data_IF_015224223613
#
_entry.id   IF_015224223613
#
_cell.length_a   1.000
_cell.length_b   1.000
_cell.length_c   1.000
_cell.angle_alpha   90.00
_cell.angle_beta   90.00
_cell.angle_gamma   90.00
#
_symmetry.space_group_name_H-M   'P 1'
#
loop_
_entity.id
_entity.type
_entity.pdbx_description
1 polymer ?
#
# COMPACT_ATOMS: atom_id res chain seq x y z
N UNK A 1 -13.57 57.67 -20.66
CA UNK A 1 -13.53 57.71 -19.15
C UNK A 1 -14.79 57.18 -18.49
N UNK A 2 -14.90 57.32 -17.16
CA UNK A 2 -16.01 56.70 -16.27
C UNK A 2 -15.60 55.11 -16.02
N UNK A 3 -16.31 55.11 -14.55
CA UNK A 3 -15.74 53.32 -13.57
C UNK A 3 -16.72 53.50 -12.60
N UNK A 4 -17.29 52.31 -12.68
CA UNK A 4 -18.46 51.71 -11.23
C UNK A 4 -18.84 50.71 -11.48
N UNK A 5 -19.24 49.51 -10.97
CA UNK A 5 -18.35 49.03 -9.70
C UNK A 5 -19.58 47.85 -9.32
N UNK A 6 -19.23 46.63 -9.09
CA UNK A 6 -19.55 45.95 -7.41
C UNK A 6 -21.35 45.79 -8.17
N UNK A 7 -22.37 44.99 -7.44
CA UNK A 7 -21.94 43.42 -6.11
C UNK A 7 -22.59 42.53 -6.42
N UNK A 8 -22.17 41.16 -6.36
CA UNK A 8 -23.00 40.68 -6.14
C UNK A 8 -24.27 39.72 -4.66
N UNK A 9 -25.04 38.70 -5.61
CA UNK A 9 -25.10 37.55 -4.50
C UNK A 9 -26.77 37.29 -3.77
N UNK A 10 -26.69 36.33 -3.64
CA UNK A 10 -27.49 35.13 -2.83
C UNK A 10 -28.98 35.37 -2.86
N UNK A 11 -29.14 33.53 -3.38
CA UNK A 11 -30.55 33.11 -2.57
C UNK A 11 -29.69 32.20 -1.95
N UNK A 12 -30.68 31.75 -0.87
CA UNK A 12 -30.29 30.55 0.01
C UNK A 12 -31.92 30.34 0.72
N UNK A 13 -31.99 29.04 0.82
CA UNK A 13 -33.47 28.36 1.03
C UNK A 13 -33.20 28.86 2.54
N UNK A 14 -34.83 28.64 3.03
CA UNK A 14 -35.07 28.42 4.41
C UNK A 14 -36.22 27.63 4.28
N UNK A 15 -36.32 26.46 5.05
CA UNK A 15 -37.43 25.75 5.56
C UNK A 15 -37.54 24.48 6.41
N UNK A 16 -37.14 24.90 7.54
CA UNK A 16 -36.73 23.54 8.63
C UNK A 16 -37.22 24.27 10.06
N UNK A 17 -38.26 24.14 10.77
CA UNK A 17 -38.30 23.98 12.38
C UNK A 17 -40.11 23.18 12.27
N UNK A 18 -39.71 22.66 13.41
CA UNK A 18 -40.55 21.87 14.39
C UNK A 18 -40.08 20.93 15.23
N UNK A 19 -39.73 21.31 16.69
CA UNK A 19 -39.77 20.78 17.43
C UNK A 19 -40.92 21.11 18.47
N UNK A 20 -41.44 19.93 18.89
CA UNK A 20 -41.54 20.02 21.04
C UNK A 20 -40.53 18.51 21.53
N UNK A 21 -40.52 18.66 22.57
CA UNK A 21 -40.05 17.68 23.39
C UNK A 21 -40.59 17.99 24.99
N UNK A 22 -41.46 16.95 25.21
CA UNK A 22 -42.02 16.57 26.98
C UNK A 22 -41.37 15.62 27.76
N UNK A 23 -41.38 15.95 28.93
CA UNK A 23 -41.59 15.08 30.22
C UNK A 23 -42.43 14.13 30.78
N UNK A 24 -42.68 12.78 30.88
CA UNK A 24 -43.41 12.68 32.36
C UNK A 24 -42.67 11.23 33.29
N UNK A 25 -43.18 11.39 34.33
CA UNK A 25 -42.88 10.27 34.99
C UNK A 25 -43.76 9.16 35.71
N UNK A 26 -43.48 7.80 36.02
CA UNK A 26 -43.98 6.85 35.89
C UNK A 26 -44.92 6.71 37.24
N UNK A 27 -45.80 5.57 37.17
CA UNK A 27 -46.10 4.33 37.85
C UNK A 27 -46.74 2.79 37.39
N UNK A 28 -46.72 2.03 38.03
CA UNK A 28 -46.44 0.48 37.57
C UNK A 28 -47.79 -0.20 36.98
N UNK A 29 -47.82 -1.61 37.19
CA UNK A 29 -47.20 -3.01 37.59
C UNK A 29 -47.01 -4.25 37.99
N UNK A 30 -46.09 -5.14 37.90
CA UNK A 30 -46.23 -6.67 37.76
C UNK A 30 -46.21 -6.96 36.63
N UNK A 31 -45.78 -8.47 36.48
CA UNK A 31 -45.36 -9.52 35.52
C UNK A 31 -44.02 -9.90 35.54
N UNK A 32 -44.34 -11.41 36.11
CA UNK A 32 -42.99 -11.95 36.32
C UNK A 32 -42.67 -12.59 34.63
N UNK A 33 -41.41 -12.69 34.60
CA UNK A 33 -41.25 -13.97 33.10
C UNK A 33 -39.53 -13.87 33.28
N UNK A 34 -39.15 -15.33 33.02
CA UNK A 34 -37.93 -15.85 32.91
C UNK A 34 -36.27 -14.81 32.67
N UNK A 35 -35.84 -14.38 33.71
CA UNK A 35 -34.32 -13.62 33.47
C UNK A 35 -33.28 -14.60 32.87
N UNK A 36 -33.05 -15.08 31.64
CA UNK A 36 -32.10 -16.10 31.10
C UNK A 36 -31.28 -14.68 31.20
N UNK A 37 -30.19 -15.42 31.48
CA UNK A 37 -28.70 -14.09 31.76
C UNK A 37 -28.23 -14.71 30.19
N UNK A 38 -28.19 -14.30 29.48
CA UNK A 38 -26.94 -14.15 28.24
C UNK A 38 -26.03 -13.76 28.45
N UNK A 39 -25.01 -14.35 29.14
CA UNK A 39 -23.70 -13.53 29.19
C UNK A 39 -23.51 -13.56 27.64
N UNK A 40 -22.85 -12.39 27.67
CA UNK A 40 -21.81 -12.25 26.25
C UNK A 40 -20.36 -12.97 26.48
N UNK A 41 -21.04 -13.84 25.38
CA UNK A 41 -19.87 -14.81 25.14
C UNK A 41 -18.45 -13.76 24.89
N UNK A 42 -17.54 -13.78 25.26
CA UNK A 42 -16.06 -13.08 24.86
C UNK A 42 -16.49 -13.45 23.02
N UNK A 43 -16.78 -12.74 22.48
CA UNK A 43 -16.24 -12.92 20.58
C UNK A 43 -15.20 -12.87 20.65
N UNK A 44 -14.37 -13.88 21.06
CA UNK A 44 -12.80 -14.07 20.59
C UNK A 44 -12.66 -13.66 19.11
N UNK A 45 -12.21 -12.41 18.82
CA UNK A 45 -11.37 -11.44 17.93
C UNK A 45 -10.74 -12.77 17.01
N UNK A 46 -11.16 -13.62 15.65
CA UNK A 46 -10.45 -14.68 15.22
C UNK A 46 -9.41 -13.48 14.47
N UNK A 47 -7.98 -13.08 15.36
CA UNK A 47 -7.24 -11.94 14.19
C UNK A 47 -6.52 -13.53 13.64
N UNK A 48 -6.30 -13.00 12.16
CA UNK A 48 -5.43 -13.65 11.30
C UNK A 48 -4.36 -14.64 11.45
N UNK A 49 -3.71 -15.08 12.47
CA UNK A 49 -2.81 -15.42 12.67
C UNK A 49 -1.93 -16.31 12.38
N UNK A 50 -1.26 -15.68 11.71
CA UNK A 50 -0.16 -17.00 10.83
C UNK A 50 1.37 -16.17 10.81
N UNK A 51 1.66 -15.03 11.07
CA UNK A 51 3.08 -14.11 11.43
C UNK A 51 3.14 -13.07 12.42
N UNK A 52 4.89 -13.30 13.28
CA UNK A 52 4.63 -12.30 13.67
C UNK A 52 6.04 -11.40 13.63
N UNK A 53 6.15 -10.24 13.73
CA UNK A 53 7.44 -9.82 13.64
C UNK A 53 8.64 -9.77 15.34
N UNK A 54 9.51 -8.97 14.72
CA UNK A 54 11.02 -8.79 15.66
C UNK A 54 11.68 -7.48 14.93
N UNK A 55 11.76 -6.95 15.89
CA UNK A 55 12.84 -5.86 15.78
C UNK A 55 13.63 -5.30 16.45
N UNK A 56 14.32 -5.02 15.62
CA UNK A 56 15.93 -4.97 16.10
C UNK A 56 16.35 -3.49 16.04
N UNK A 57 17.56 -2.91 16.91
CA UNK A 57 18.11 -1.91 16.90
C UNK A 57 16.82 -0.58 17.04
N UNK A 58 16.79 0.68 16.79
CA UNK A 58 15.92 1.89 17.23
C UNK A 58 15.08 2.42 15.76
N UNK A 59 14.25 2.41 15.60
CA UNK A 59 12.98 2.63 14.85
C UNK A 59 13.59 4.06 14.51
N UNK A 60 13.98 4.58 12.97
CA UNK A 60 14.54 5.90 12.65
C UNK A 60 16.26 5.44 12.97
N UNK A 61 16.63 4.79 12.38
CA UNK A 61 17.78 4.69 12.50
C UNK A 61 18.58 3.82 11.12
N UNK A 62 19.70 3.69 10.79
CA UNK A 62 20.00 2.85 10.11
C UNK A 62 20.09 1.42 9.94
N UNK A 63 20.75 1.37 11.16
CA UNK A 63 20.50 -0.22 11.43
C UNK A 63 19.01 -1.07 12.32
N UNK A 64 18.13 -0.08 11.50
CA UNK A 64 16.58 -0.76 12.24
C UNK A 64 16.64 -1.85 11.71
N UNK A 65 16.54 -2.85 11.81
CA UNK A 65 15.26 -3.94 10.91
C UNK A 65 14.30 -4.85 11.38
N UNK A 66 13.47 -5.19 10.89
CA UNK A 66 12.44 -5.88 11.40
C UNK A 66 11.87 -6.99 10.98
N UNK A 67 12.20 -8.15 11.31
CA UNK A 67 12.15 -9.58 10.57
C UNK A 67 10.82 -10.92 11.05
N UNK A 68 10.90 -11.54 9.95
CA UNK A 68 9.82 -12.11 10.55
C UNK A 68 9.61 -13.20 11.07
N UNK A 69 8.49 -13.90 11.65
CA UNK A 69 8.71 -15.37 12.10
C UNK A 69 7.05 -15.79 11.77
N UNK A 70 7.17 -17.13 11.75
CA UNK A 70 5.46 -17.89 10.92
C UNK A 70 5.26 -18.21 12.25
N UNK A 71 3.69 -18.77 12.55
CA UNK A 71 2.82 -18.93 13.71
C UNK A 71 3.65 -19.99 14.37
N UNK A 72 4.62 -20.47 14.33
CA UNK A 72 5.69 -21.45 15.28
C UNK A 72 6.42 -20.87 15.76
N UNK A 73 6.72 -18.91 15.70
CA UNK A 73 8.02 -18.15 16.11
C UNK A 73 9.01 -18.32 15.34
N UNK A 74 9.09 -19.52 14.05
CA UNK A 74 10.11 -19.63 13.60
C UNK A 74 10.53 -18.62 12.47
N UNK A 75 12.04 -18.16 12.29
CA UNK A 75 12.32 -17.17 11.54
C UNK A 75 12.29 -17.79 9.82
N UNK A 76 11.52 -16.46 9.14
CA UNK A 76 11.58 -16.51 7.46
C UNK A 76 11.69 -15.16 7.08
N UNK A 77 12.37 -15.81 5.66
CA UNK A 77 12.39 -14.61 4.67
C UNK A 77 11.03 -13.95 4.26
N UNK A 78 10.87 -12.82 3.77
CA UNK A 78 9.06 -12.26 3.65
C UNK A 78 9.22 -12.43 2.64
N UNK A 79 10.55 -12.48 1.61
CA UNK A 79 10.76 -12.07 0.12
C UNK A 79 10.39 -13.75 -0.56
N UNK A 80 10.93 -14.52 0.16
CA UNK A 80 11.32 -16.14 -0.02
C UNK A 80 10.20 -16.89 0.46
N UNK A 81 10.39 -17.23 2.22
CA UNK A 81 9.55 -18.22 2.95
C UNK A 81 8.28 -18.36 3.04
N UNK A 82 7.72 -16.88 3.39
CA UNK A 82 6.31 -16.58 2.47
C UNK A 82 5.82 -16.84 1.51
N UNK A 83 5.02 -17.45 1.31
CA UNK A 83 4.63 -17.82 -0.17
C UNK A 83 3.75 -16.71 -0.86
N UNK A 84 3.92 -16.78 -2.09
CA UNK A 84 3.49 -15.67 -3.18
C UNK A 84 1.70 -15.01 -2.18
N UNK A 85 1.60 -15.51 -1.04
CA UNK A 85 0.97 -15.48 -0.16
C UNK A 85 1.28 -14.90 1.32
N UNK A 86 1.94 -14.06 1.06
CA UNK A 86 1.75 -12.97 2.48
C UNK A 86 3.13 -12.75 3.57
N UNK A 87 3.62 -12.31 4.34
CA UNK A 87 3.42 -10.81 4.72
C UNK A 87 5.33 -9.76 5.32
N UNK A 88 5.68 -8.91 5.83
CA UNK A 88 5.16 -7.61 4.69
C UNK A 88 6.07 -6.34 4.77
N UNK A 89 6.99 -6.23 3.79
CA UNK A 89 8.05 -5.11 3.34
C UNK A 89 8.24 -3.91 4.20
N UNK A 90 9.18 -2.97 3.86
CA UNK A 90 10.25 -2.60 3.00
C UNK A 90 10.91 -3.71 2.99
N UNK A 91 11.11 -4.37 1.86
CA UNK A 91 11.68 -5.88 1.61
C UNK A 91 13.45 -5.39 1.31
N UNK A 92 14.29 -5.89 2.29
CA UNK A 92 15.93 -5.62 2.07
C UNK A 92 16.16 -6.64 0.98
N UNK A 93 16.33 -6.59 -0.29
CA UNK A 93 16.65 -8.14 -1.33
C UNK A 93 18.08 -8.33 -0.94
N UNK A 94 18.91 -7.30 -0.53
CA UNK A 94 20.45 -7.53 -0.19
C UNK A 94 20.83 -8.06 1.13
N UNK A 95 20.23 -7.91 2.21
CA UNK A 95 20.36 -8.52 3.31
C UNK A 95 19.75 -9.41 3.72
N UNK A 96 20.85 -10.40 4.22
CA UNK A 96 20.29 -11.86 4.37
C UNK A 96 18.68 -12.24 5.77
N UNK A 97 17.60 -12.91 5.30
CA UNK A 97 16.81 -12.41 5.59
C UNK A 97 15.43 -11.93 4.69
N UNK A 98 16.02 -10.91 4.32
CA UNK A 98 15.68 -10.05 4.12
C UNK A 98 14.67 -9.14 4.40
N UNK A 99 15.09 -8.72 5.91
CA UNK A 99 14.15 -7.67 6.85
C UNK A 99 14.09 -6.47 6.62
N UNK A 100 13.07 -5.71 7.23
CA UNK A 100 12.57 -4.50 6.70
C UNK A 100 13.72 -3.58 7.10
N UNK A 101 13.70 -2.45 6.39
CA UNK A 101 14.55 -1.47 6.49
C UNK A 101 13.84 -0.57 6.40
N UNK A 102 14.77 0.64 6.46
CA UNK A 102 14.02 2.05 5.65
C UNK A 102 15.31 2.51 4.41
N UNK A 103 14.74 2.82 3.36
CA UNK A 103 15.62 3.41 2.35
C UNK A 103 16.59 4.70 2.44
N UNK A 104 17.76 4.48 2.05
CA UNK A 104 19.06 5.20 2.56
C UNK A 104 19.56 5.93 1.22
N UNK A 105 18.93 7.39 1.14
CA UNK A 105 19.55 8.28 0.19
C UNK A 105 20.60 8.90 0.30
N UNK A 106 21.64 9.32 0.12
CA UNK A 106 22.62 9.94 0.38
C UNK A 106 23.75 10.04 1.10
N UNK A 107 23.14 8.37 2.31
CA UNK A 107 23.56 7.99 3.66
C UNK A 107 22.71 8.96 4.62
N UNK A 108 21.34 9.38 3.77
CA UNK A 108 20.27 9.74 4.74
C UNK A 108 19.21 8.66 4.65
N UNK A 109 18.40 8.37 5.56
CA UNK A 109 16.82 7.79 6.10
C UNK A 109 16.14 8.50 4.96
N UNK A 110 15.25 8.14 3.97
CA UNK A 110 14.46 8.47 2.67
C UNK A 110 13.14 8.76 3.34
N UNK A 111 12.60 9.96 3.25
CA UNK A 111 10.85 10.41 3.77
C UNK A 111 10.23 10.70 2.40
N UNK A 112 9.13 9.98 1.60
CA UNK A 112 8.25 10.24 0.86
C UNK A 112 7.86 12.26 0.66
N UNK A 113 7.93 12.95 0.06
CA UNK A 113 7.43 14.22 0.47
C UNK A 113 5.99 14.49 0.27
N UNK A 114 5.62 15.64 1.31
CA UNK A 114 4.06 15.46 0.58
C UNK A 114 3.84 16.45 -0.68
N UNK A 115 3.34 16.22 -1.23
CA UNK A 115 2.97 16.84 -2.83
C UNK A 115 1.28 16.81 -2.35
N UNK A 116 0.95 18.50 -2.83
CA UNK A 116 -0.03 18.87 -2.43
C UNK A 116 -1.08 18.33 -3.54
N UNK A 117 -2.08 18.00 -3.47
CA UNK A 117 -2.98 17.55 -2.08
C UNK A 117 -2.56 16.41 -1.35
N UNK A 118 -1.93 15.51 -1.32
CA UNK A 118 -1.22 14.17 -0.91
C UNK A 118 -0.60 14.84 0.44
N UNK A 119 -1.28 13.73 1.57
CA UNK A 119 -0.04 13.83 2.68
C UNK A 119 0.52 12.35 3.10
N UNK A 120 1.82 11.96 2.37
CA UNK A 120 2.75 10.68 2.16
C UNK A 120 2.08 9.97 1.53
N UNK A 121 2.26 8.69 1.41
CA UNK A 121 1.36 7.83 0.90
C UNK A 121 0.15 7.79 1.10
N UNK A 122 -0.83 7.43 -0.01
CA UNK A 122 -2.22 7.55 -0.15
C UNK A 122 -3.33 5.94 0.00
N UNK A 123 -2.11 5.35 0.32
CA UNK A 123 -2.69 3.71 0.21
C UNK A 123 -1.96 3.37 1.30
N UNK A 124 -2.15 2.14 2.11
CA UNK A 124 -1.61 0.92 2.24
C UNK A 124 -0.55 0.37 1.30
N UNK A 125 0.93 1.09 1.23
CA UNK A 125 1.66 0.70 0.31
C UNK A 125 2.98 -0.76 0.42
N UNK A 126 3.29 -1.41 -0.61
CA UNK A 126 3.44 -2.75 -0.42
C UNK A 126 3.88 -2.80 -1.72
N UNK A 127 4.43 -4.95 -1.49
CA UNK A 127 4.82 -6.05 -2.89
C UNK A 127 4.11 -6.95 -2.40
N UNK A 128 4.05 -7.65 -3.59
CA UNK A 128 4.07 -9.17 -3.33
C UNK A 128 5.06 -10.32 -3.06
N UNK A 129 5.10 -11.11 -2.12
CA UNK A 129 5.64 -11.83 -1.97
C UNK A 129 6.06 -12.69 -3.09
N UNK A 130 7.44 -13.61 -3.32
CA UNK A 130 7.45 -14.33 -4.42
C UNK A 130 7.23 -14.14 -5.46
N UNK A 131 7.83 -12.61 -5.77
CA UNK A 131 7.59 -11.95 -7.18
C UNK A 131 9.15 -11.25 -7.50
N UNK A 132 9.66 -11.30 -8.90
CA UNK A 132 10.75 -10.26 -9.39
C UNK A 132 10.45 -9.60 -10.15
N UNK A 133 10.95 -8.49 -10.54
CA UNK A 133 10.82 -7.71 -11.55
C UNK A 133 12.30 -7.39 -12.46
N UNK A 134 12.38 -9.14 -12.71
CA UNK A 134 13.93 -9.16 -13.02
C UNK A 134 14.62 -8.40 -14.37
N UNK A 135 15.48 -7.75 -13.89
CA UNK A 135 16.41 -6.36 -14.43
C UNK A 135 17.04 -7.40 -15.97
N UNK A 136 17.20 -8.59 -16.45
CA UNK A 136 17.82 -9.39 -17.28
C UNK A 136 16.43 -9.33 -18.16
N UNK A 137 14.92 -9.06 -17.70
CA UNK A 137 13.85 -9.51 -18.29
C UNK A 137 13.10 -7.97 -19.01
N UNK A 138 13.24 -7.84 -19.89
CA UNK A 138 12.35 -6.30 -21.01
C UNK A 138 10.98 -6.41 -21.83
N UNK A 139 10.14 -5.56 -20.47
CA UNK A 139 8.87 -6.38 -20.78
C UNK A 139 8.64 -5.29 -22.12
N UNK A 140 7.79 -6.35 -22.83
CA UNK A 140 7.01 -5.75 -24.09
C UNK A 140 6.06 -4.37 -23.75
N UNK A 141 5.33 -4.46 -22.73
CA UNK A 141 4.35 -3.18 -22.77
C UNK A 141 5.09 -1.86 -22.38
N UNK A 142 5.89 -1.73 -21.22
CA UNK A 142 6.78 -0.65 -21.25
C UNK A 142 7.99 -0.30 -22.37
N UNK A 143 8.86 -1.54 -22.93
CA UNK A 143 9.65 -1.43 -23.25
C UNK A 143 10.96 -1.53 -22.24
N UNK A 144 10.80 -1.55 -21.19
CA UNK A 144 12.14 -1.38 -20.21
C UNK A 144 12.23 -2.66 -19.46
N UNK A 145 13.59 -2.70 -18.73
CA UNK A 145 13.73 -3.58 -17.83
C UNK A 145 13.41 -3.81 -16.18
N UNK A 146 13.02 -4.89 -15.74
CA UNK A 146 12.82 -4.92 -14.12
C UNK A 146 13.43 -3.88 -13.04
N UNK A 147 12.83 -3.81 -12.26
CA UNK A 147 13.39 -2.97 -11.24
C UNK A 147 14.77 -3.31 -10.28
N UNK A 148 14.62 -4.36 -10.29
CA UNK A 148 15.34 -5.66 -9.31
C UNK A 148 14.64 -6.10 -8.05
N UNK A 149 14.17 -5.35 -7.78
CA UNK A 149 12.65 -5.74 -6.47
C UNK A 149 11.18 -6.25 -6.77
N UNK A 150 10.63 -6.61 -6.14
CA UNK A 150 8.83 -7.50 -5.83
C UNK A 150 8.49 -6.39 -6.02
N UNK A 151 7.21 -6.99 -7.15
CA UNK A 151 6.15 -5.91 -7.95
C UNK A 151 5.43 -5.44 -6.83
N UNK A 152 5.31 -3.92 -6.88
CA UNK A 152 4.56 -3.42 -6.24
C UNK A 152 3.20 -3.40 -6.21
N UNK A 153 2.10 -2.49 -4.80
CA UNK A 153 1.09 -2.95 -4.52
C UNK A 153 0.47 -1.69 -3.53
N UNK A 154 -0.56 -1.37 -4.45
CA UNK A 154 -1.24 -0.16 -3.46
C UNK A 154 -2.75 -0.85 -2.92
N UNK A 155 -2.95 -0.71 -1.53
CA UNK A 155 -3.70 -1.26 -1.31
C UNK A 155 -4.67 -0.36 -0.98
N UNK A 156 -6.09 -0.20 -1.20
CA UNK A 156 -7.35 0.69 -1.49
C UNK A 156 -7.82 0.91 -0.32
N UNK A 157 -8.19 0.09 0.49
CA UNK A 157 -8.84 -0.33 2.22
C UNK A 157 -9.02 0.56 2.95
N UNK A 158 -10.31 0.89 3.41
CA UNK A 158 -10.54 1.44 4.98
C UNK A 158 -9.63 1.74 6.28
N UNK A 159 -8.94 0.56 6.18
CA UNK A 159 -8.16 0.49 7.78
C UNK A 159 -6.45 0.15 7.29
N UNK A 160 -6.27 2.03 7.72
CA UNK A 160 -4.68 2.04 8.07
C UNK A 160 -4.02 0.85 9.08
N UNK A 161 -3.00 0.00 8.09
CA UNK A 161 -2.56 -0.98 8.12
C UNK A 161 -0.92 -0.79 9.36
N UNK A 162 0.02 -1.81 9.84
CA UNK A 162 0.91 -1.30 10.39
C UNK A 162 1.93 -1.83 9.12
N UNK A 163 3.34 -1.54 9.67
CA UNK A 163 4.09 -2.17 8.56
C UNK A 163 4.63 -3.36 9.20
N UNK A 164 5.01 -4.24 8.60
CA UNK A 164 5.24 -5.63 8.88
C UNK A 164 3.66 -6.26 9.47
N UNK A 165 2.70 -5.64 8.39
CA UNK A 165 1.20 -6.76 8.92
C UNK A 165 0.48 -7.30 7.76
N UNK A 166 0.28 -8.25 8.12
CA UNK A 166 0.43 -9.47 6.97
C UNK A 166 -1.28 -9.86 6.56
N UNK A 167 -1.49 -9.02 5.39
CA UNK A 167 -3.15 -9.18 5.23
C UNK A 167 -2.95 -10.17 3.52
N UNK A 168 -4.57 -10.35 3.37
CA UNK A 168 -5.13 -10.93 2.65
C UNK A 168 -5.82 -9.94 1.48
N UNK A 169 -5.61 -9.81 0.26
CA UNK A 169 -6.41 -8.95 -0.56
C UNK A 169 -6.84 -9.64 -1.83
N UNK A 170 -8.06 -8.97 -2.90
CA UNK A 170 -8.31 -9.34 -4.31
C UNK A 170 -7.43 -8.20 -5.25
N UNK A 171 -6.65 -8.38 -5.91
CA UNK A 171 -6.42 -7.84 -7.18
C UNK A 171 -7.30 -7.35 -8.06
N UNK A 172 -7.75 -6.20 -8.33
CA UNK A 172 -7.76 -5.37 -9.11
C UNK A 172 -7.76 -4.75 -10.29
N UNK A 173 -6.74 -4.30 -10.79
CA UNK A 173 -5.75 -3.85 -11.60
C UNK A 173 -4.40 -3.75 -11.18
N UNK A 174 -3.48 -3.28 -12.30
CA UNK A 174 -2.87 -2.84 -12.35
C UNK A 174 -2.12 -1.38 -13.12
N UNK A 175 -1.20 -0.35 -12.74
CA UNK A 175 -0.67 1.23 -13.75
C UNK A 175 1.03 0.26 -13.86
N UNK A 176 1.40 0.73 -15.36
CA UNK A 176 2.58 0.36 -15.65
C UNK A 176 3.46 1.81 -15.28
N UNK A 177 3.87 1.93 -14.34
CA UNK A 177 4.99 2.89 -13.78
C UNK A 177 6.62 2.57 -14.59
N UNK A 178 6.68 4.02 -15.34
CA UNK A 178 8.22 3.87 -16.10
C UNK A 178 9.52 4.61 -14.62
N UNK A 179 9.49 4.41 -13.81
CA UNK A 179 10.73 4.85 -13.01
C UNK A 179 11.96 4.68 -13.01
N UNK A 180 12.55 6.39 -13.54
CA UNK A 180 13.89 6.65 -13.73
C UNK A 180 14.20 6.18 -15.13
N UNK A 181 13.79 5.30 -15.93
CA UNK A 181 13.70 3.95 -17.18
C UNK A 181 13.97 2.34 -16.79
N UNK A 182 13.38 2.30 -15.70
CA UNK A 182 12.62 1.01 -14.86
C UNK A 182 11.75 0.62 -15.26
N UNK A 183 11.50 -0.86 -15.51
CA UNK A 183 9.49 -1.38 -15.80
C UNK A 183 9.48 -1.55 -14.07
N UNK A 184 8.13 -0.79 -13.53
CA UNK A 184 7.72 -0.98 -11.84
C UNK A 184 6.02 -1.03 -11.83
N UNK A 185 5.83 -2.00 -11.52
CA UNK A 185 4.49 -2.05 -11.94
C UNK A 185 3.84 -2.35 -10.77
N UNK A 186 3.02 -1.06 -9.97
CA UNK A 186 1.76 -1.29 -9.56
C UNK A 186 0.85 -1.29 -9.50
N UNK A 187 0.63 -2.81 -8.65
CA UNK A 187 -0.46 -3.81 -8.68
C UNK A 187 -2.06 -2.79 -7.68
N UNK A 188 -3.27 -2.39 -7.93
CA UNK A 188 -4.42 -1.84 -7.05
C UNK A 188 -5.01 -3.45 -6.82
N UNK A 189 -4.99 -3.59 -5.64
CA UNK A 189 -5.86 -4.05 -4.64
C UNK A 189 -6.75 -3.86 -3.52
N UNK A 190 -7.78 -4.72 -2.90
CA UNK A 190 -8.37 -4.16 -1.47
C UNK A 190 -8.34 -5.10 -0.69
N UNK A 191 -8.29 -5.00 0.77
CA UNK A 191 -8.21 -6.29 1.65
C UNK A 191 -9.61 -6.89 1.74
N UNK A 192 -9.20 -8.61 1.77
CA UNK A 192 -10.67 -9.30 1.77
C UNK A 192 -11.45 -9.06 3.05
N UNK A 193 -10.54 -8.28 3.93
CA UNK A 193 -11.32 -8.26 5.29
C UNK A 193 -12.01 -6.67 4.97
N UNK A 194 -11.76 -6.02 4.52
CA UNK A 194 -12.62 -4.68 4.37
C UNK A 194 -13.94 -4.80 3.38
N UNK A 195 -14.59 -4.17 4.81
CA UNK A 195 -16.30 -3.92 4.86
C UNK A 195 -16.72 -3.94 3.45
N UNK A 196 -16.02 -2.89 2.46
CA UNK A 196 -16.86 -2.68 0.96
C UNK A 196 -16.39 -4.00 -0.06
N UNK A 197 -15.65 -5.14 0.48
CA UNK A 197 -14.39 -5.41 -0.07
C UNK A 197 -14.89 -6.47 -1.53
N UNK A 198 -16.39 -6.94 -1.48
CA UNK A 198 -17.26 -7.86 -2.41
C UNK A 198 -17.59 -7.03 -3.16
N UNK A 199 -17.55 -5.57 -2.96
CA UNK A 199 -17.93 -4.23 -4.04
C UNK A 199 -17.43 -3.94 -5.23
N UNK A 200 -15.90 -4.56 -5.02
CA UNK A 200 -14.65 -3.78 -5.79
C UNK A 200 -14.37 -5.79 -6.48
N UNK A 201 -14.68 -5.44 -7.76
CA UNK A 201 -13.66 -6.85 -8.32
C UNK A 201 -13.61 -6.55 -9.36
N UNK A 202 -13.35 -5.43 -9.84
CA UNK A 202 -12.22 -5.03 -11.29
C UNK A 202 -11.98 -3.69 -11.16
N UNK A 203 -10.73 -3.22 -11.55
CA UNK A 203 -10.54 -1.68 -11.62
C UNK A 203 -11.53 -0.73 -11.99
N UNK A 204 -12.73 -0.75 -12.88
CA UNK A 204 -14.08 -0.08 -13.22
C UNK A 204 -14.52 0.03 -12.24
N UNK A 205 -14.27 -0.96 -10.87
CA UNK A 205 -15.31 -0.87 -9.36
C UNK A 205 -14.87 0.22 -8.86
N UNK A 206 -13.40 0.64 -8.99
CA UNK A 206 -12.94 1.63 -8.10
C UNK A 206 -12.74 2.93 -9.02
N UNK A 207 -12.63 2.96 -10.21
CA UNK A 207 -13.09 4.46 -10.72
C UNK A 207 -14.77 4.56 -10.79
N UNK A 208 -15.47 3.68 -10.00
CA UNK A 208 -16.76 3.82 -9.88
C UNK A 208 -17.54 3.53 -8.40
N UNK A 209 -17.08 3.25 -7.50
CA UNK A 209 -16.75 3.51 -6.24
C UNK A 209 -16.07 5.07 -5.66
N UNK A 210 -14.65 5.08 -6.12
CA UNK A 210 -13.83 6.16 -5.40
C UNK A 210 -13.55 6.86 -6.88
N UNK A 211 -14.35 7.79 -7.18
CA UNK A 211 -13.87 8.60 -8.49
C UNK A 211 -12.88 9.76 -7.89
N UNK A 212 -12.03 9.36 -8.83
CA UNK A 212 -10.65 10.28 -8.70
C UNK A 212 -9.60 9.53 -8.21
N UNK A 213 -10.09 8.84 -7.54
CA UNK A 213 -9.12 8.41 -6.65
C UNK A 213 -7.70 7.72 -7.44
N UNK A 214 -7.89 6.74 -8.60
CA UNK A 214 -7.02 6.40 -9.90
C UNK A 214 -6.34 7.54 -10.50
N UNK A 215 -7.20 8.70 -11.08
CA UNK A 215 -6.10 9.83 -11.23
C UNK A 215 -5.06 10.53 -10.12
N UNK A 216 -5.68 10.29 -9.15
CA UNK A 216 -4.75 10.68 -7.77
C UNK A 216 -3.92 9.84 -8.03
N UNK A 217 -3.76 8.47 -7.92
CA UNK A 217 -3.06 7.49 -8.34
C UNK A 217 -1.58 7.70 -8.99
N UNK A 218 -2.02 7.86 -9.92
CA UNK A 218 -1.24 8.55 -11.25
C UNK A 218 -0.72 9.66 -11.21
N UNK A 219 -1.41 10.60 -10.17
CA UNK A 219 -0.98 12.38 -9.97
C UNK A 219 0.01 12.22 -9.17
N UNK A 220 0.15 11.20 -8.00
CA UNK A 220 1.40 11.04 -7.15
C UNK A 220 2.27 10.39 -7.78
N UNK A 221 2.12 8.76 -8.59
CA UNK A 221 3.25 8.49 -8.95
C UNK A 221 4.11 8.90 -9.66
N UNK A 222 3.46 10.05 -10.65
CA UNK A 222 4.18 10.79 -11.78
C UNK A 222 4.99 11.86 -10.79
N UNK A 223 4.77 12.46 -9.74
CA UNK A 223 4.91 13.75 -8.77
C UNK A 223 5.81 13.68 -7.83
N UNK A 224 5.76 12.40 -7.33
CA UNK A 224 6.21 12.07 -5.63
C UNK A 224 7.91 12.39 -5.60
N UNK A 225 8.92 11.93 -6.63
CA UNK A 225 10.21 12.56 -6.85
C UNK A 225 10.57 13.82 -7.18
N UNK A 226 9.66 14.59 -8.19
CA UNK A 226 9.86 16.29 -8.19
C UNK A 226 10.53 16.38 -7.09
N UNK A 227 9.82 16.72 -5.50
CA UNK A 227 10.59 17.40 -4.56
C UNK A 227 11.99 17.03 -4.31
N UNK A 228 12.44 16.06 -4.69
CA UNK A 228 13.79 15.52 -4.60
C UNK A 228 14.71 15.82 -5.54
N UNK A 229 14.14 16.81 -6.81
CA UNK A 229 14.96 17.57 -8.24
C UNK A 229 15.06 16.17 -8.97
N UNK A 230 14.62 15.45 -8.96
CA UNK A 230 13.70 14.16 -10.60
C UNK A 230 13.03 14.99 -11.50
N UNK A 231 12.59 14.59 -12.56
CA UNK A 231 11.68 14.74 -13.35
C UNK A 231 10.24 13.92 -12.90
N UNK A 232 8.99 14.74 -13.85
CA UNK A 232 8.32 13.55 -13.52
C UNK A 232 8.05 12.47 -13.88
N UNK A 233 7.79 11.11 -13.47
CA UNK A 233 7.89 10.05 -14.21
C UNK A 233 6.55 9.50 -15.27
N UNK A 234 6.88 8.59 -16.47
CA UNK A 234 6.27 8.43 -17.12
C UNK A 234 5.85 7.27 -17.30
N UNK A 235 4.55 6.43 -17.96
CA UNK A 235 3.53 5.43 -17.84
C UNK A 235 3.66 4.64 -19.06
N UNK A 236 3.71 3.53 -19.25
CA UNK A 236 3.49 3.16 -20.18
C UNK A 236 1.56 2.83 -20.68
N UNK A 237 1.11 2.49 -21.85
CA UNK A 237 -0.61 2.83 -21.80
C UNK A 237 -0.86 4.26 -21.69
N UNK A 238 -0.19 5.27 -21.83
CA UNK A 238 -0.37 6.47 -21.48
C UNK A 238 -0.95 6.58 -19.96
N UNK A 239 -0.52 6.35 -19.20
CA UNK A 239 -0.85 5.45 -17.50
C UNK A 239 -2.22 5.24 -17.38
N UNK A 240 -3.53 4.65 -18.25
CA UNK A 240 -3.85 3.44 -18.21
C UNK A 240 -4.32 2.44 -17.37
N UNK A 241 -4.76 2.49 -16.07
CA UNK A 241 -4.68 1.14 -15.56
C UNK A 241 -5.00 -0.01 -16.30
N UNK A 242 -4.22 -1.59 -16.60
CA UNK A 242 -5.06 -2.13 -16.85
C UNK A 242 -6.20 -3.06 -16.20
N UNK A 243 -7.12 -4.50 -16.80
CA UNK A 243 -7.76 -4.55 -15.47
C UNK A 243 -7.26 -5.76 -14.34
N UNK A 244 -7.87 -6.75 -13.79
CA UNK A 244 -7.84 -7.43 -13.07
C UNK A 244 -6.82 -8.67 -13.47
N UNK A 245 -7.35 -9.17 -14.59
CA UNK A 245 -6.76 -10.51 -15.60
C UNK A 245 -5.69 -10.06 -16.58
N UNK A 246 -5.17 -8.91 -16.65
CA UNK A 246 -3.70 -8.20 -17.48
C UNK A 246 -3.05 -8.61 -16.05
N UNK A 247 -3.51 -7.70 -14.58
CA UNK A 247 -2.51 -7.46 -13.50
C UNK A 247 -2.32 -8.97 -13.30
N UNK A 248 -2.92 -10.13 -13.08
CA UNK A 248 -2.89 -11.36 -12.76
C UNK A 248 -2.27 -11.81 -13.59
N UNK A 249 -2.10 -11.93 -15.16
CA UNK A 249 -1.27 -12.35 -15.77
C UNK A 249 0.70 -11.53 -15.21
N UNK A 250 0.76 -10.23 -15.39
CA UNK A 250 2.03 -9.33 -14.86
C UNK A 250 2.28 -10.79 -13.73
N UNK A 251 2.07 -10.04 -12.62
CA UNK A 251 2.12 -11.08 -11.19
C UNK A 251 2.46 -12.46 -11.35
N UNK A 252 1.74 -13.47 -12.60
CA UNK A 252 2.57 -14.39 -12.85
C UNK A 252 3.83 -14.26 -13.35
N UNK A 253 3.93 -13.65 -13.81
CA UNK A 253 5.37 -13.14 -14.96
C UNK A 253 6.37 -12.87 -14.07
N UNK A 254 6.07 -12.32 -13.42
CA UNK A 254 7.20 -12.14 -11.80
C UNK A 254 7.01 -12.64 -10.86
N UNK A 255 6.07 -14.10 -10.62
CA UNK A 255 6.67 -15.03 -9.92
C UNK A 255 7.31 -15.98 -10.79
N UNK A 256 7.12 -16.41 -11.83
CA UNK A 256 8.00 -17.22 -12.72
C UNK A 256 9.76 -16.49 -12.78
N UNK A 257 9.67 -15.30 -12.86
CA UNK A 257 10.74 -14.83 -12.91
C UNK A 257 11.46 -15.25 -11.39
N UNK A 258 10.95 -14.85 -10.10
CA UNK A 258 11.43 -14.94 -8.41
C UNK A 258 11.24 -16.62 -8.45
N UNK A 259 10.65 -18.05 -9.75
CA UNK A 259 10.92 -19.59 -9.11
C UNK A 259 12.66 -19.30 -10.15
N UNK A 260 12.42 -18.55 -11.38
CA UNK A 260 14.01 -19.01 -12.07
C UNK A 260 15.67 -17.99 -10.82
N UNK A 261 14.77 -16.65 -10.35
CA UNK A 261 15.61 -16.95 -9.14
C UNK A 261 16.15 -17.90 -7.83
N UNK A 262 15.55 -18.25 -7.41
CA UNK A 262 15.24 -18.71 -6.14
C UNK A 262 15.71 -20.15 -6.68
N UNK A 263 15.50 -20.62 -7.27
CA UNK A 263 16.06 -22.01 -8.20
C UNK A 263 17.41 -21.76 -8.63
N UNK A 264 18.25 -20.47 -8.81
CA UNK A 264 19.42 -20.34 -9.25
C UNK A 264 19.67 -20.41 -11.04
N UNK A 265 18.47 -20.60 -11.09
CA UNK A 265 18.64 -20.64 -13.19
C UNK A 265 18.83 -19.22 -14.14
N UNK A 266 18.45 -18.29 -12.76
CA UNK A 266 18.92 -16.08 -13.60
C UNK A 266 20.18 -16.39 -12.48
N UNK A 267 20.78 -15.53 -12.72
CA UNK A 267 21.87 -14.52 -12.17
C UNK A 267 21.05 -13.21 -10.97
N UNK A 268 21.20 -13.73 -9.89
CA UNK A 268 20.27 -12.49 -8.91
C UNK A 268 21.18 -11.30 -8.54
N UNK A 269 22.83 -11.21 -9.38
CA UNK A 269 23.35 -10.38 -8.79
C UNK A 269 23.63 -10.35 -6.89
N UNK A 270 23.00 -9.20 -6.47
CA UNK A 270 23.47 -8.75 -5.23
C UNK A 270 22.07 -9.57 -4.22
N UNK A 271 21.10 -9.90 -5.03
CA UNK A 271 20.15 -10.16 -4.18
C UNK A 271 20.30 -11.54 -3.01
N UNK A 272 19.77 -11.51 -2.02
CA UNK A 272 20.45 -12.48 -0.88
C UNK A 272 19.18 -13.82 -0.74
N UNK A 273 19.68 -14.66 -1.80
CA UNK A 273 18.21 -15.31 -1.75
C UNK A 273 18.01 -16.68 -0.70
N UNK A 274 18.52 -16.21 0.27
CA UNK A 274 18.84 -17.15 2.08
C UNK A 274 17.03 -16.92 2.07
N UNK A 275 16.82 -18.35 2.40
CA UNK A 275 15.36 -18.98 2.69
C UNK A 275 15.56 -20.01 3.65
N UNK A 276 14.36 -20.58 4.24
CA UNK A 276 13.87 -21.61 5.04
C UNK A 276 12.85 -22.15 4.52
N UNK A 277 12.07 -22.06 3.37
CA UNK A 277 10.79 -23.06 3.14
C UNK A 277 10.77 -23.24 1.92
N UNK A 278 11.48 -22.67 1.27
CA UNK A 278 11.55 -22.53 -0.37
C UNK A 278 12.08 -24.31 -0.80
N UNK A 279 11.25 -25.38 -0.97
CA UNK A 279 11.70 -27.18 -1.29
C UNK A 279 12.24 -26.64 -2.23
N UNK A 280 13.36 -27.02 -2.68
CA UNK A 280 14.20 -27.34 -3.39
C UNK A 280 15.55 -26.19 -3.90
N UNK A 281 15.22 -25.13 -3.22
CA UNK A 281 16.34 -24.14 -3.57
C UNK A 281 17.66 -24.52 -2.81
N UNK A 282 18.66 -24.05 -3.73
CA UNK A 282 19.88 -24.25 -3.17
C UNK A 282 20.27 -22.97 -2.11
N UNK A 283 19.37 -22.55 -2.00
CA UNK A 283 19.66 -21.26 -1.10
C UNK A 283 19.09 -21.22 0.69
N UNK A 284 18.50 -22.76 0.84
CA UNK A 284 18.19 -23.17 2.06
C UNK A 284 18.63 -23.16 3.08
N UNK A 285 18.63 -21.97 4.54
CA UNK A 285 19.39 -22.63 5.49
C UNK A 285 18.77 -22.96 6.79
N UNK A 286 19.39 -23.19 7.82
CA UNK A 286 18.69 -23.91 8.85
C UNK A 286 18.19 -22.55 10.02
N UNK A 287 16.89 -22.51 11.12
CA UNK A 287 17.14 -21.94 11.99
C UNK A 287 17.83 -21.67 12.91
N UNK A 288 19.07 -22.54 13.16
CA UNK A 288 20.03 -21.72 14.27
C UNK A 288 21.19 -20.99 13.26
N UNK A 289 21.39 -20.79 11.77
CA UNK A 289 21.78 -19.99 10.77
C UNK A 289 21.03 -18.42 10.48
N UNK A 290 19.34 -19.20 10.64
CA UNK A 290 18.86 -17.73 10.77
C UNK A 290 18.24 -16.92 12.29
N UNK A 291 18.55 -17.72 13.42
CA UNK A 291 18.74 -16.94 14.69
C UNK A 291 19.92 -16.14 14.56
N UNK A 292 21.13 -17.34 14.69
CA UNK A 292 22.91 -16.28 14.25
C UNK A 292 22.78 -14.87 13.43
N UNK A 293 21.88 -14.99 12.32
CA UNK A 293 21.45 -13.72 11.64
C UNK A 293 20.65 -12.54 12.27
N UNK A 294 19.96 -13.17 12.85
CA UNK A 294 19.17 -12.40 13.72
C UNK A 294 19.68 -11.89 15.20
N UNK A 295 20.51 -12.49 15.71
CA UNK A 295 20.96 -12.20 16.74
C UNK A 295 22.21 -11.02 17.11
N UNK A 296 23.06 -11.44 15.99
CA UNK A 296 24.12 -10.48 15.11
C UNK A 296 23.68 -9.02 15.19
N UNK A 297 22.17 -8.57 14.79
CA UNK A 297 21.59 -7.38 14.87
C UNK A 297 21.62 -6.66 16.01
N UNK A 298 21.37 -5.40 16.47
CA UNK A 298 21.70 -4.51 17.12
C UNK A 298 20.22 -5.01 18.20
N UNK A 299 20.24 -5.31 19.55
CA UNK A 299 19.14 -4.90 20.37
C UNK A 299 18.10 -3.88 19.85
N UNK A 300 16.71 -4.06 20.27
CA UNK A 300 15.59 -3.19 20.38
C UNK A 300 15.76 -2.26 20.93
N UNK A 301 15.79 -0.81 20.99
CA UNK A 301 15.62 0.25 21.24
C UNK A 301 14.40 1.42 21.41
N UNK A 302 14.14 2.15 22.10
CA UNK A 302 13.14 2.94 21.64
C UNK A 302 13.41 3.73 20.83
N UNK A 303 11.94 4.40 19.87
CA UNK A 303 12.49 5.04 19.06
C UNK A 303 13.39 6.70 19.03
N UNK A 304 14.44 6.85 17.47
CA UNK A 304 14.77 7.85 17.31
C UNK A 304 14.22 9.31 16.97
N UNK A 305 14.01 10.55 17.71
CA UNK A 305 13.65 11.53 17.12
C UNK A 305 13.29 11.81 15.35
N UNK A 306 12.39 11.55 14.75
CA UNK A 306 12.34 11.88 13.46
C UNK A 306 12.90 13.43 13.29
N UNK A 307 13.73 13.62 12.46
CA UNK A 307 14.46 14.24 12.07
C UNK A 307 13.75 15.90 11.27
N UNK A 308 14.14 17.25 11.86
CA UNK A 308 13.13 17.87 10.80
C UNK A 308 12.51 18.14 9.36
N UNK A 309 13.76 17.72 8.21
CA UNK A 309 13.72 16.95 7.54
C UNK A 309 12.36 15.97 6.79
N UNK A 310 12.79 15.15 7.88
CA UNK A 310 11.60 14.27 7.49
C UNK A 310 10.12 14.29 8.42
N UNK A 311 10.28 15.78 9.34
CA UNK A 311 8.95 15.99 9.73
C UNK A 311 7.80 16.74 8.53
N UNK A 312 6.86 16.40 8.96
CA UNK A 312 5.66 16.34 7.99
C UNK A 312 5.05 18.29 7.59
N UNK A 313 5.75 19.33 8.15
CA UNK A 313 5.41 20.62 8.12
C UNK A 313 5.06 20.90 6.25
N UNK A 314 5.75 20.98 5.50
CA UNK A 314 5.94 21.46 3.94
C UNK A 314 5.27 20.70 2.74
N UNK A 315 4.05 21.11 2.90
CA UNK A 315 3.03 20.56 1.23
C UNK A 315 4.19 21.25 0.14
N UNK A 316 4.47 20.51 -0.24
CA UNK A 316 4.70 20.78 -1.93
C UNK A 316 3.50 20.93 -3.44
N UNK A 317 3.40 22.72 -3.98
CA UNK A 317 2.33 23.23 -4.19
C UNK A 317 3.30 23.01 -6.06
N UNK A 318 3.09 21.72 -6.55
CA UNK A 318 3.89 21.75 -8.12
C UNK A 318 2.48 22.41 -9.07
N UNK A 319 2.69 23.07 -9.77
CA UNK A 319 2.30 24.55 -10.26
C UNK A 319 2.13 23.61 -12.15
N UNK A 320 1.69 22.85 -12.14
CA UNK A 320 1.12 22.27 -13.69
C UNK A 320 0.49 23.21 -14.89
N UNK A 321 1.64 23.71 -15.71
CA UNK A 321 1.37 24.76 -16.56
C UNK A 321 0.31 23.90 -18.27
N UNK A 322 -0.89 23.87 -17.80
CA UNK A 322 -1.86 23.21 -18.88
C UNK A 322 -1.73 24.03 -19.94
N UNK A 323 -0.90 23.61 -21.39
CA UNK A 323 -0.97 24.23 -22.64
C UNK A 323 -2.62 23.38 -23.41
N UNK A 324 -3.64 24.27 -23.77
CA UNK A 324 -4.52 23.73 -24.29
C UNK A 324 -4.97 23.21 -25.31
N UNK A 325 -4.92 21.67 -25.66
CA UNK A 325 -4.81 20.60 -26.48
C UNK A 325 -6.58 20.36 -26.24
N UNK A 326 -7.28 20.18 -27.74
CA UNK A 326 -8.37 19.71 -27.77
C UNK A 326 -9.10 18.09 -27.85
N UNK A 327 -9.58 17.36 -26.70
CA UNK A 327 -9.87 16.01 -26.77
C UNK A 327 -10.71 15.70 -28.17
N UNK A 328 -10.70 15.24 -29.32
CA UNK A 328 -11.52 14.14 -29.56
C UNK A 328 -12.64 13.42 -28.97
N UNK A 329 -13.71 13.04 -29.25
CA UNK A 329 -14.13 11.62 -28.45
C UNK A 329 -14.41 10.31 -29.95
N UNK A 330 -14.13 9.42 -29.12
CA UNK A 330 -14.11 8.23 -30.16
C UNK A 330 -14.54 7.48 -29.46
N UNK A 331 -15.96 6.40 -30.31
CA UNK A 331 -16.79 5.61 -29.36
C UNK A 331 -15.93 4.08 -29.12
N UNK A 332 -16.73 3.16 -27.97
CA UNK A 332 -16.18 1.84 -27.99
C UNK A 332 -17.21 0.46 -28.13
N UNK A 333 -16.54 -0.57 -27.79
CA UNK A 333 -16.99 -1.32 -28.28
C UNK A 333 -16.80 -2.88 -27.45
N UNK A 334 -17.70 -3.13 -26.28
CA UNK A 334 -17.14 -4.62 -25.62
C UNK A 334 -17.97 -5.87 -25.97
N UNK A 335 -16.96 -6.83 -25.83
CA UNK A 335 -17.64 -8.01 -25.49
C UNK A 335 -15.73 -8.44 -25.31
N UNK A 336 -16.59 -10.34 -24.63
CA UNK A 336 -17.93 -10.84 -23.41
C UNK A 336 -17.15 -11.14 -22.56
N UNK A 337 -18.09 -12.35 -21.97
CA UNK A 337 -17.84 -12.15 -20.29
C UNK A 337 -16.74 -13.75 -19.90
N UNK A 338 -16.29 -13.70 -19.09
CA UNK A 338 -15.67 -14.36 -18.67
C UNK A 338 -16.03 -15.14 -16.89
N UNK A 339 -16.07 -16.26 -16.43
CA UNK A 339 -16.94 -16.28 -15.18
C UNK A 339 -15.26 -16.87 -14.10
N UNK A 340 -14.57 -16.62 -13.73
CA UNK A 340 -13.72 -17.85 -12.71
C UNK A 340 -13.49 -16.89 -11.09
N UNK A 341 -13.07 -17.68 -10.88
CA UNK A 341 -13.27 -18.04 -9.00
C UNK A 341 -12.04 -16.62 -8.62
N UNK A 342 -12.79 -15.89 -7.35
CA UNK A 342 -12.14 -15.49 -6.96
C UNK A 342 -10.37 -15.85 -6.42
N UNK A 343 -9.45 -14.89 -6.98
CA UNK A 343 -8.04 -15.07 -6.45
C UNK A 343 -7.63 -13.78 -5.69
N UNK A 344 -7.56 -14.41 -4.43
CA UNK A 344 -6.94 -13.39 -3.23
C UNK A 344 -5.46 -13.80 -3.23
N UNK A 345 -4.75 -12.76 -3.82
CA UNK A 345 -3.85 -12.31 -2.92
C UNK A 345 -3.13 -12.08 -1.83
N UNK A 346 -1.95 -11.77 -1.21
CA UNK A 346 -1.61 -11.20 -0.01
C UNK A 346 -0.50 -10.99 -0.08
N UNK A 347 -0.31 -9.69 0.75
CA UNK A 347 0.31 -8.05 0.10
C UNK A 347 0.54 -7.49 1.08
N UNK A 348 2.51 -7.19 0.85
CA UNK A 348 3.50 -6.46 1.96
C UNK A 348 2.95 -4.73 2.52
N UNK A 349 2.79 -4.76 3.71
CA UNK A 349 3.02 -3.20 3.63
C UNK A 349 3.86 -2.68 4.58
N UNK A 350 4.37 -1.25 4.16
CA UNK A 350 5.91 -0.45 4.04
C UNK A 350 5.59 0.52 5.24
N UNK A 351 4.61 1.27 5.16
CA UNK A 351 3.68 2.59 5.60
C UNK A 351 2.66 2.40 6.70
N UNK A 352 3.00 3.63 7.60
CA UNK A 352 1.85 3.58 8.43
C UNK A 352 1.18 5.07 8.32
N UNK A 353 -0.09 5.23 7.87
CA UNK A 353 -0.89 6.76 7.89
C UNK A 353 -1.02 7.40 9.50
N UNK A 354 0.02 8.02 10.02
CA UNK A 354 0.39 9.17 10.95
C UNK A 354 -0.53 10.09 11.26
N UNK A 355 -2.07 9.31 11.34
CA UNK A 355 -3.73 9.91 11.94
C UNK A 355 -3.62 11.30 13.17
N UNK A 356 -2.93 12.43 13.21
CA UNK A 356 -2.64 12.72 14.53
C UNK A 356 -4.13 13.79 14.73
N UNK A 357 -4.79 13.51 15.28
CA UNK A 357 -5.55 13.53 16.09
C UNK A 357 -6.05 14.95 16.54
N UNK A 358 -5.75 15.93 15.76
CA UNK A 358 -5.62 17.28 16.57
C UNK A 358 -6.71 17.94 16.09
N UNK A 359 -7.25 19.04 16.68
CA UNK A 359 -8.73 19.85 15.78
C UNK A 359 -7.87 20.74 14.72
N UNK A 360 -8.87 21.15 13.59
CA UNK A 360 -8.44 21.71 12.76
C UNK A 360 -8.61 23.40 13.35
N UNK A 361 -7.72 23.90 13.23
CA UNK A 361 -7.23 25.66 13.74
C UNK A 361 -8.01 26.24 11.98
N UNK A 362 -8.68 27.14 12.42
CA UNK A 362 -9.19 27.47 11.45
C UNK A 362 -8.11 28.99 10.81
N UNK A 363 -7.67 28.54 9.24
CA UNK A 363 -6.95 29.58 8.80
C UNK A 363 -7.71 31.04 8.72
N UNK A 364 -6.47 31.67 8.79
CA UNK A 364 -6.56 33.56 8.45
C UNK A 364 -7.96 34.18 8.78
N UNK A 365 -7.04 35.31 9.73
CA UNK A 365 -7.57 36.19 9.39
C UNK A 365 -6.22 37.16 9.98
N UNK A 366 -5.23 38.00 9.76
CA UNK A 366 -5.59 39.27 8.30
C UNK A 366 -4.91 38.66 7.29
#
# INVERSE_FOLDING_TARGET
MGVTKQKWARLRAWGAWLYPGAWLRPQGSAGCGACAVIRAGSGERVAMAGYSVEERAAPHSLEYRLFFKDAAGRYISPFHDIPLYADAGEIATKDPLNPIKQDVKKGKLRYVANVFPHKGYIWNYGAIPQTWEDPGHKDENTGCCGDNDPIDVCEIGSKVCSRGEVIKVKVLGTLALIDEGETDWKIIAINVEDPEAENYNDISDVRRMKPGYLEATVDWFRRYKVPDGKPENQFAFNGEFKDKDFAVNVIKSTHEHWKALIAKKTDGGEISCTNLTVSGSPFCCSQECAKATVDAAPPCKAANPIPPEGKFPNSHCILVRTSSEKLSVGESRLTATGFVRNVSFLIMLFSCHITCTGPLLPCCGT
#
